data_IF_347443618415
#
_entry.id   IF_347443618415
#
_cell.length_a   1.000
_cell.length_b   1.000
_cell.length_c   1.000
_cell.angle_alpha   90.00
_cell.angle_beta   90.00
_cell.angle_gamma   90.00
#
_symmetry.space_group_name_H-M   'P 1'
#
loop_
_entity.id
_entity.type
_entity.pdbx_description
1 polymer ?
#
# COMPACT_ATOMS: atom_id res chain seq x y z
N UNK A 1 -1.20 -18.41 22.39
CA UNK A 1 -0.68 -17.41 21.85
C UNK A 1 0.88 -17.15 22.61
N UNK A 2 1.81 -17.45 21.72
CA UNK A 2 2.99 -17.55 22.07
C UNK A 2 4.06 -16.88 22.78
N UNK A 3 3.72 -15.51 22.90
CA UNK A 3 4.36 -14.67 23.48
C UNK A 3 3.80 -14.52 24.86
N UNK A 4 2.62 -14.93 25.36
CA UNK A 4 1.92 -15.00 26.63
C UNK A 4 2.64 -16.32 27.17
N UNK A 5 2.67 -17.51 26.83
CA UNK A 5 3.30 -18.31 26.88
C UNK A 5 4.64 -18.98 27.49
N UNK A 6 5.11 -17.83 26.75
CA UNK A 6 6.55 -17.86 27.12
C UNK A 6 7.21 -17.10 28.30
N UNK A 7 6.31 -16.19 28.42
CA UNK A 7 7.03 -14.69 29.19
C UNK A 7 6.66 -14.46 30.33
N UNK A 8 5.00 -15.61 30.33
CA UNK A 8 4.06 -15.02 31.85
C UNK A 8 3.12 -16.04 31.66
N UNK A 9 3.87 -17.46 32.03
CA UNK A 9 3.46 -19.18 31.86
C UNK A 9 2.64 -19.43 33.08
N UNK A 10 2.47 -18.19 34.00
CA UNK A 10 1.72 -18.29 35.62
C UNK A 10 0.51 -17.38 35.46
N UNK A 11 0.54 -16.77 34.89
CA UNK A 11 -0.70 -15.45 34.63
C UNK A 11 -1.76 -16.14 34.17
N UNK A 12 -2.97 -15.60 34.54
CA UNK A 12 -4.03 -15.24 34.14
C UNK A 12 -4.25 -14.59 32.92
N UNK A 13 -4.35 -14.87 31.60
CA UNK A 13 -4.28 -13.27 30.90
C UNK A 13 -5.80 -13.19 30.07
N UNK A 14 -6.20 -12.39 30.62
CA UNK A 14 -7.74 -11.67 29.89
C UNK A 14 -7.38 -10.83 28.51
N UNK A 15 -7.37 -11.17 27.49
CA UNK A 15 -7.38 -10.28 26.51
C UNK A 15 -8.84 -9.61 25.95
N UNK A 16 -8.72 -8.67 26.21
CA UNK A 16 -10.00 -7.42 26.22
C UNK A 16 -9.65 -6.87 24.68
N UNK A 17 -10.55 -7.20 23.79
CA UNK A 17 -11.12 -6.63 22.11
C UNK A 17 -11.76 -5.51 22.50
N UNK A 18 -11.51 -4.00 22.06
CA UNK A 18 -12.28 -3.23 21.99
C UNK A 18 -13.28 -3.99 20.31
N UNK A 19 -14.73 -3.57 20.78
CA UNK A 19 -15.67 -3.62 19.38
C UNK A 19 -16.00 -2.25 18.75
N UNK A 20 -15.58 -0.97 19.74
CA UNK A 20 -16.03 -0.04 19.40
C UNK A 20 -15.64 0.59 17.62
N UNK A 21 -17.38 1.33 17.33
CA UNK A 21 -17.13 1.86 15.79
C UNK A 21 -16.20 2.86 15.98
N UNK A 22 -15.23 3.76 16.83
CA UNK A 22 -14.25 4.55 17.39
C UNK A 22 -13.13 4.51 16.50
N UNK A 23 -12.67 3.41 15.82
CA UNK A 23 -12.24 2.96 14.94
C UNK A 23 -12.67 3.58 13.45
N UNK A 24 -12.08 5.22 12.96
CA UNK A 24 -12.33 5.48 12.33
C UNK A 24 -11.51 4.80 10.61
N UNK A 25 -12.12 4.73 10.25
CA UNK A 25 -11.40 4.05 8.76
C UNK A 25 -10.60 5.19 8.35
N UNK A 26 -9.23 4.79 7.67
CA UNK A 26 -8.17 5.15 6.88
C UNK A 26 -8.88 6.36 6.20
N UNK A 27 -8.18 7.21 5.59
CA UNK A 27 -8.64 7.67 4.11
C UNK A 27 -8.58 6.51 2.92
N UNK A 28 -9.34 6.55 2.43
CA UNK A 28 -9.49 5.85 1.55
C UNK A 28 -8.36 5.79 0.35
N UNK A 29 -7.41 6.61 0.25
CA UNK A 29 -6.19 6.51 -0.64
C UNK A 29 -5.33 6.79 0.30
N UNK A 30 -4.99 6.02 1.72
CA UNK A 30 -4.52 5.88 3.09
C UNK A 30 -3.12 5.04 2.30
N UNK A 31 -2.01 5.17 2.72
CA UNK A 31 -0.93 4.52 2.60
C UNK A 31 -0.96 3.05 3.00
N UNK A 32 -0.51 2.55 1.76
CA UNK A 32 -0.89 0.79 2.02
C UNK A 32 0.78 0.34 1.90
N UNK A 33 1.19 -0.34 2.98
CA UNK A 33 2.85 -1.50 2.95
C UNK A 33 2.98 -2.50 1.73
N UNK A 34 1.22 -3.25 2.16
CA UNK A 34 1.30 -4.20 1.68
C UNK A 34 1.04 -4.65 0.11
N UNK A 35 2.12 -5.46 -0.24
CA UNK A 35 2.54 -5.82 -1.62
C UNK A 35 2.68 -4.65 -2.45
N UNK A 36 3.17 -3.47 -1.97
CA UNK A 36 4.10 -2.37 -2.63
C UNK A 36 5.19 -3.03 -3.61
N UNK A 37 5.19 -2.75 -4.92
CA UNK A 37 6.36 -3.29 -6.02
C UNK A 37 7.86 -2.31 -5.54
N UNK A 38 8.68 -3.16 -5.49
CA UNK A 38 10.04 -2.98 -5.37
C UNK A 38 10.35 -1.50 -6.19
N UNK A 39 10.20 -1.72 -7.46
CA UNK A 39 10.13 -1.28 -8.63
C UNK A 39 9.48 -0.83 -9.30
N UNK A 40 9.24 0.64 -10.26
CA UNK A 40 8.56 0.56 -11.11
C UNK A 40 8.26 -0.20 -12.46
N UNK A 41 7.13 -0.19 -12.58
CA UNK A 41 7.15 -1.09 -13.81
C UNK A 41 7.60 -1.40 -14.79
N UNK A 42 8.55 -2.70 -15.64
CA UNK A 42 9.15 -2.56 -16.32
C UNK A 42 8.44 -2.10 -17.66
N UNK A 43 8.56 -0.97 -18.20
CA UNK A 43 8.90 -0.02 -19.51
C UNK A 43 7.67 0.15 -20.53
N UNK A 44 8.05 1.28 -20.86
CA UNK A 44 8.17 1.54 -22.49
C UNK A 44 6.52 1.54 -23.14
N UNK A 45 5.39 2.39 -22.56
CA UNK A 45 5.10 3.26 -23.56
C UNK A 45 3.96 3.88 -22.25
N UNK A 46 3.22 4.68 -22.71
CA UNK A 46 2.43 5.81 -22.15
C UNK A 46 1.29 5.35 -21.36
N UNK A 47 1.53 5.73 -19.73
CA UNK A 47 0.27 5.48 -19.16
C UNK A 47 -0.52 5.98 -19.74
N UNK A 48 -1.78 4.83 -20.39
CA UNK A 48 -2.92 5.58 -20.93
C UNK A 48 -3.88 5.52 -19.69
N UNK A 49 -3.70 5.06 -18.59
CA UNK A 49 -4.82 5.39 -17.02
C UNK A 49 -6.00 4.36 -17.37
N UNK A 50 -5.60 3.13 -18.57
CA UNK A 50 -6.84 1.64 -18.16
C UNK A 50 -5.69 0.72 -17.53
N UNK A 51 -4.60 0.47 -16.96
CA UNK A 51 -3.94 -0.44 -16.46
C UNK A 51 -3.86 -0.51 -14.97
N UNK A 52 -5.38 -0.05 -14.38
CA UNK A 52 -5.57 -0.96 -13.00
C UNK A 52 -5.88 -2.37 -13.03
N UNK A 53 -5.45 -2.85 -13.85
CA UNK A 53 -5.09 -4.98 -14.19
C UNK A 53 -6.63 -5.77 -13.46
N UNK A 54 -7.53 -6.28 -14.07
CA UNK A 54 -8.22 -6.96 -13.46
C UNK A 54 -6.97 -8.75 -13.98
N UNK A 55 -6.11 -8.33 -14.32
CA UNK A 55 -5.23 -9.32 -14.50
C UNK A 55 -4.03 -9.78 -13.67
N UNK A 56 -3.57 -11.06 -13.71
CA UNK A 56 -2.55 -11.48 -12.62
C UNK A 56 -0.99 -10.36 -12.40
N UNK A 57 -0.91 -9.45 -13.38
CA UNK A 57 -0.30 -8.38 -13.60
C UNK A 57 -0.82 -7.26 -13.82
N UNK A 58 -1.19 -5.72 -12.39
CA UNK A 58 -1.66 -5.17 -12.32
C UNK A 58 -0.65 -3.92 -13.53
N UNK A 59 -0.35 -3.03 -14.55
CA UNK A 59 0.65 -2.55 -14.56
C UNK A 59 0.86 -1.17 -13.96
N UNK A 60 0.09 -1.00 -13.13
CA UNK A 60 0.35 0.24 -12.06
C UNK A 60 -0.13 -0.01 -10.93
N UNK A 61 0.43 0.27 -9.80
CA UNK A 61 0.35 0.46 -7.93
C UNK A 61 -0.89 1.27 -7.65
N UNK A 62 -1.65 1.10 -6.81
CA UNK A 62 -2.51 1.84 -6.20
C UNK A 62 -3.60 0.92 -4.85
N UNK A 63 -4.55 2.35 -4.30
CA UNK A 63 -5.30 1.06 -3.13
C UNK A 63 -6.54 0.69 -3.73
N UNK A 64 -7.21 -0.44 -3.26
CA UNK A 64 -8.47 -0.39 -3.90
C UNK A 64 -9.44 0.23 -2.80
N UNK A 65 -10.50 0.95 -3.40
CA UNK A 65 -11.46 1.33 -2.93
C UNK A 65 -12.93 1.57 -3.29
N UNK A 66 -13.73 1.38 -2.80
CA UNK A 66 -14.99 1.13 -3.16
C UNK A 66 -15.61 2.29 -4.33
N UNK A 67 -16.19 1.55 -5.23
CA UNK A 67 -16.80 2.77 -6.13
C UNK A 67 -17.95 3.51 -5.18
N UNK A 68 -18.35 4.36 -5.53
CA UNK A 68 -19.48 5.31 -4.46
C UNK A 68 -19.52 5.67 -5.82
N UNK A 69 -21.36 5.95 -5.64
CA UNK A 69 -22.78 6.79 -6.41
C UNK A 69 -22.34 8.14 -5.72
N UNK A 70 -23.37 9.09 -6.59
CA UNK A 70 -23.75 10.48 -6.23
C UNK A 70 -23.76 10.53 -4.71
N UNK A 71 -24.85 10.02 -4.28
CA UNK A 71 -24.94 10.19 -2.58
C UNK A 71 -23.76 9.63 -1.74
N UNK A 72 -22.60 9.10 -1.84
CA UNK A 72 -21.49 8.22 -1.33
C UNK A 72 -21.84 7.31 -0.85
N UNK A 73 -23.11 6.72 -1.48
CA UNK A 73 -23.02 4.89 -1.55
C UNK A 73 -22.11 3.70 -2.34
N UNK A 74 -21.39 2.75 -1.86
CA UNK A 74 -20.89 2.32 -2.40
C UNK A 74 -21.94 1.42 -3.22
N UNK A 75 -21.55 1.66 -4.71
CA UNK A 75 -22.13 0.70 -5.69
C UNK A 75 -22.33 -0.79 -5.85
N UNK A 76 -23.16 -1.40 -5.93
CA UNK A 76 -23.10 -3.12 -6.07
C UNK A 76 -23.04 -4.06 -7.25
N UNK A 77 -22.05 -4.82 -7.43
CA UNK A 77 -22.14 -5.26 -8.54
C UNK A 77 -23.98 -6.55 -8.49
N UNK A 78 -23.64 -7.39 -9.71
CA UNK A 78 -24.76 -8.43 -9.70
C UNK A 78 -24.40 -9.33 -8.70
N UNK A 79 -23.40 -9.50 -8.41
CA UNK A 79 -23.26 -10.52 -7.15
C UNK A 79 -23.62 -10.22 -5.69
N UNK A 80 -24.07 -9.05 -5.57
CA UNK A 80 -24.21 -8.11 -4.40
C UNK A 80 -23.14 -7.25 -3.71
N UNK A 81 -21.93 -7.67 -4.22
CA UNK A 81 -20.54 -7.32 -3.53
C UNK A 81 -20.38 -5.68 -4.11
N UNK A 82 -19.46 -5.11 -3.23
CA UNK A 82 -19.22 -3.68 -3.50
C UNK A 82 -18.42 -3.92 -4.65
N UNK A 83 -18.37 -2.69 -5.70
CA UNK A 83 -17.61 -2.59 -7.04
C UNK A 83 -16.69 -1.79 -6.36
N UNK A 84 -15.34 -2.48 -6.51
CA UNK A 84 -14.23 -1.95 -6.37
C UNK A 84 -13.45 -1.06 -7.35
N UNK A 85 -12.72 -0.40 -7.27
CA UNK A 85 -11.75 0.83 -8.25
C UNK A 85 -10.22 0.91 -7.51
N UNK A 86 -9.11 0.86 -8.31
CA UNK A 86 -7.94 1.01 -7.91
C UNK A 86 -7.52 2.88 -7.83
N UNK A 87 -6.91 3.34 -6.85
CA UNK A 87 -6.79 4.87 -6.70
C UNK A 87 -5.33 4.71 -6.45
N UNK A 88 -4.37 6.12 -7.40
CA UNK A 88 -3.19 6.27 -5.99
C UNK A 88 -2.92 6.65 -5.26
N UNK A 89 -2.51 6.09 -4.61
CA UNK A 89 -2.19 6.39 -2.52
C UNK A 89 -1.92 7.79 -2.63
N UNK A 90 -2.37 8.63 -1.81
CA UNK A 90 -2.52 9.92 -0.67
C UNK A 90 -0.48 9.98 -0.75
N UNK A 91 -0.16 11.15 -0.78
CA UNK A 91 1.62 11.66 -0.30
C UNK A 91 1.66 10.90 0.81
N UNK A 92 3.34 10.70 0.68
CA UNK A 92 3.79 10.52 2.15
C UNK A 92 4.18 11.68 2.88
N UNK A 93 4.79 11.80 3.97
CA UNK A 93 5.75 12.76 4.39
C UNK A 93 6.85 12.69 4.52
N UNK A 94 8.03 13.70 4.32
CA UNK A 94 9.69 13.46 4.46
C UNK A 94 9.65 14.08 6.21
N UNK A 95 10.57 14.10 6.51
CA UNK A 95 11.01 14.59 8.03
C UNK A 95 10.96 15.71 8.17
N UNK A 96 11.21 16.70 7.59
CA UNK A 96 11.29 18.29 7.25
C UNK A 96 9.44 18.60 7.09
N UNK A 97 9.00 17.39 6.82
CA UNK A 97 7.49 17.78 7.04
C UNK A 97 6.93 18.13 5.44
N UNK A 98 7.39 18.14 4.57
CA UNK A 98 7.42 18.23 3.39
C UNK A 98 6.47 17.17 2.62
N UNK A 99 5.71 17.21 1.42
CA UNK A 99 5.11 16.07 0.88
C UNK A 99 5.87 15.08 0.18
N UNK A 100 5.83 13.57 0.46
CA UNK A 100 6.93 13.05 -0.76
C UNK A 100 5.86 12.52 -1.72
N UNK A 101 5.63 12.63 -2.92
CA UNK A 101 5.03 11.88 -3.76
C UNK A 101 5.54 10.40 -4.08
N UNK A 102 4.34 10.17 -4.13
CA UNK A 102 4.73 8.24 -4.10
C UNK A 102 4.46 7.85 -5.60
N UNK A 103 3.89 8.90 -6.74
CA UNK A 103 3.62 8.56 -8.41
C UNK A 103 4.71 9.98 -8.69
N UNK A 104 5.06 9.76 -10.10
CA UNK A 104 5.67 10.11 -11.04
C UNK A 104 5.26 11.29 -11.20
N UNK A 105 5.69 12.81 -11.38
CA UNK A 105 4.96 14.14 -11.42
C UNK A 105 4.48 14.16 -12.68
N UNK A 106 3.07 15.10 -12.81
CA UNK A 106 3.13 15.68 -14.64
C UNK A 106 4.55 16.12 -15.05
N UNK A 107 4.27 16.20 -16.49
CA UNK A 107 5.69 16.52 -17.21
C UNK A 107 6.49 15.00 -17.00
N UNK A 108 6.81 14.27 -15.86
CA UNK A 108 7.83 13.29 -16.21
C UNK A 108 7.33 12.18 -17.40
N UNK A 109 8.01 11.12 -17.50
CA UNK A 109 7.88 10.38 -18.55
C UNK A 109 6.91 8.78 -18.32
N UNK A 110 6.77 9.15 -17.18
CA UNK A 110 5.75 8.05 -16.04
C UNK A 110 4.78 8.80 -15.29
N UNK A 111 4.68 9.68 -16.05
CA UNK A 111 4.05 10.69 -14.95
C UNK A 111 2.79 9.46 -14.74
N UNK A 112 1.94 9.41 -13.52
CA UNK A 112 0.94 9.08 -13.03
C UNK A 112 1.43 7.70 -12.32
N UNK A 113 2.43 6.73 -12.50
CA UNK A 113 3.03 5.67 -12.54
C UNK A 113 4.00 5.27 -11.04
N UNK A 114 3.49 4.80 -10.04
CA UNK A 114 4.00 4.41 -8.64
C UNK A 114 5.92 4.23 -8.94
N UNK A 115 6.38 5.12 -8.08
CA UNK A 115 7.89 5.21 -8.16
C UNK A 115 8.46 3.31 -7.77
N UNK A 116 7.65 2.98 -7.11
CA UNK A 116 8.27 1.51 -6.57
C UNK A 116 9.05 1.99 -5.00
N UNK A 117 8.89 0.92 -3.90
CA UNK A 117 9.12 1.30 -2.90
C UNK A 117 10.98 1.51 -3.32
N UNK A 118 11.93 0.31 -4.05
CA UNK A 118 13.38 1.19 -4.01
C UNK A 118 13.53 2.89 -4.15
N UNK A 119 12.83 3.81 -5.11
CA UNK A 119 12.99 5.00 -5.59
C UNK A 119 12.49 5.77 -4.34
N UNK A 120 11.57 5.37 -3.79
CA UNK A 120 10.73 5.90 -2.99
C UNK A 120 11.99 6.01 -1.45
N UNK A 121 12.45 5.32 -1.50
CA UNK A 121 13.69 5.01 0.13
C UNK A 121 14.60 5.32 -0.09
N UNK A 122 15.45 5.63 -1.48
CA UNK A 122 16.42 6.56 -2.22
C UNK A 122 16.00 8.04 -1.87
N UNK A 123 15.30 8.25 -2.22
CA UNK A 123 14.43 9.75 -2.14
C UNK A 123 14.87 10.25 0.29
N UNK A 124 14.46 9.16 0.48
CA UNK A 124 14.61 9.63 2.19
C UNK A 124 15.54 9.51 2.90
N UNK A 125 16.76 9.14 1.63
CA UNK A 125 18.16 9.01 2.02
C UNK A 125 18.72 7.42 2.27
N UNK A 126 17.79 6.46 2.27
CA UNK A 126 18.39 4.94 2.20
C UNK A 126 19.01 4.47 0.20
N UNK A 127 20.45 5.08 1.03
CA UNK A 127 21.50 4.61 -0.50
C UNK A 127 21.27 3.65 -0.55
N UNK A 128 21.23 2.76 -1.67
CA UNK A 128 21.16 1.84 -2.42
C UNK A 128 19.59 0.58 -2.30
N UNK A 129 18.88 1.32 -1.40
CA UNK A 129 17.91 0.94 -1.23
C UNK A 129 16.96 -0.29 -2.41
N UNK A 130 17.31 0.44 -3.75
CA UNK A 130 17.35 -0.55 -5.02
C UNK A 130 17.94 -1.78 -4.98
N UNK A 131 18.99 -1.68 -3.94
CA UNK A 131 19.92 -3.41 -3.81
C UNK A 131 19.20 -4.22 -3.32
N UNK A 132 18.55 -3.65 -1.93
CA UNK A 132 17.98 -4.47 -0.78
C UNK A 132 17.18 -5.65 -1.56
N UNK A 133 16.26 -6.98 -0.90
CA UNK A 133 15.55 -7.04 -1.29
C UNK A 133 14.33 -6.95 -0.81
N UNK A 134 13.17 -7.17 -1.49
CA UNK A 134 12.08 -6.09 -0.90
C UNK A 134 11.66 -7.19 0.02
N UNK A 135 12.17 -8.51 0.29
CA UNK A 135 11.25 -9.51 1.43
C UNK A 135 12.18 -10.65 1.21
N UNK A 136 12.56 -10.69 2.43
CA UNK A 136 13.21 -11.92 2.56
C UNK A 136 13.34 -13.26 1.93
N UNK A 137 14.10 -14.43 1.76
CA UNK A 137 12.89 -15.54 0.94
C UNK A 137 12.09 -15.96 2.29
N UNK A 138 10.42 -16.37 2.18
CA UNK A 138 9.47 -16.96 3.12
C UNK A 138 9.27 -16.33 4.05
N UNK A 139 9.71 -14.91 3.66
CA UNK A 139 9.42 -14.29 4.90
C UNK A 139 10.44 -14.43 6.52
N UNK A 140 11.58 -15.49 6.09
CA UNK A 140 12.81 -15.93 7.02
C UNK A 140 13.70 -14.47 6.89
N UNK A 141 13.71 -13.65 7.81
CA UNK A 141 14.76 -12.73 7.54
C UNK A 141 16.16 -13.78 8.35
N UNK A 142 17.54 -13.09 8.21
CA UNK A 142 18.61 -13.85 8.60
C UNK A 142 18.94 -12.83 10.44
N UNK A 143 19.06 -13.65 11.36
CA UNK A 143 19.19 -12.84 12.63
C UNK A 143 20.47 -11.84 12.62
N UNK A 144 20.30 -10.15 13.08
CA UNK A 144 21.15 -9.18 12.97
C UNK A 144 21.64 -9.53 14.09
#
# INVERSE_FOLDING_TARGET
MDILEKHYADEDHIMVFNNATTHLKRADDALSARHMPKFSPKHGDKWDGTDWGESWKPKNWGVEVNVVDESGKPVHGPDGAPLKKKVPMGDGKFADGSSQSLYYPEGHRLAGVFKGMGVILEERGYEGALKIRAECPKFQCEKG
#
